data_IF_891663655044
#
_entry.id   IF_891663655044
#
_cell.length_a   1.000
_cell.length_b   1.000
_cell.length_c   1.000
_cell.angle_alpha   90.00
_cell.angle_beta   90.00
_cell.angle_gamma   90.00
#
_symmetry.space_group_name_H-M   'P 1'
#
loop_
_entity.id
_entity.type
_entity.pdbx_description
1 polymer ?
#
# COMPACT_ATOMS: atom_id res chain seq x y z
N UNK A 1 -41.06 -5.26 15.19
CA UNK A 1 -40.65 -4.30 14.30
C UNK A 1 -41.96 -3.28 13.75
N UNK A 2 -41.78 -1.98 14.55
CA UNK A 2 -43.29 -1.25 14.10
C UNK A 2 -43.27 -0.93 12.31
N UNK A 3 -44.47 -1.54 12.09
CA UNK A 3 -44.56 -1.36 10.44
C UNK A 3 -45.53 0.18 10.34
N UNK A 4 -44.85 1.43 10.08
CA UNK A 4 -45.17 2.91 9.95
C UNK A 4 -46.47 2.74 9.00
N UNK A 5 -47.78 3.07 9.74
CA UNK A 5 -48.66 3.26 8.34
C UNK A 5 -48.61 4.26 7.36
N UNK A 6 -49.15 3.55 6.12
CA UNK A 6 -49.40 4.82 5.21
C UNK A 6 -49.59 6.41 5.70
N UNK A 7 -50.14 6.52 7.04
CA UNK A 7 -50.97 7.59 7.55
C UNK A 7 -49.66 8.61 8.11
N UNK A 8 -48.91 7.65 8.71
CA UNK A 8 -47.71 8.35 9.37
C UNK A 8 -46.66 8.78 8.30
N UNK A 9 -46.53 8.39 7.29
CA UNK A 9 -45.96 9.46 6.39
C UNK A 9 -46.58 10.09 5.71
N UNK A 10 -47.75 10.00 5.51
CA UNK A 10 -48.19 11.32 5.22
C UNK A 10 -48.45 12.75 5.83
N UNK A 11 -48.54 12.06 7.26
CA UNK A 11 -48.52 13.29 8.22
C UNK A 11 -46.85 14.09 8.78
N UNK A 12 -45.90 12.83 8.53
CA UNK A 12 -44.81 12.92 8.27
C UNK A 12 -43.99 14.18 7.06
N UNK A 13 -44.80 14.05 5.79
CA UNK A 13 -44.31 14.53 4.70
C UNK A 13 -45.25 16.34 5.00
N UNK A 14 -45.89 16.72 5.80
CA UNK A 14 -46.82 18.05 5.95
C UNK A 14 -45.82 18.35 7.02
N UNK A 15 -45.76 18.10 8.08
CA UNK A 15 -45.31 18.37 8.80
C UNK A 15 -43.52 18.68 8.57
N UNK A 16 -42.70 18.11 8.01
CA UNK A 16 -41.56 18.65 7.25
C UNK A 16 -41.71 19.32 6.53
N UNK A 17 -43.10 19.62 5.59
CA UNK A 17 -43.23 20.78 4.34
C UNK A 17 -43.93 21.81 5.41
N UNK A 18 -44.25 22.06 6.50
CA UNK A 18 -44.60 23.27 7.83
C UNK A 18 -43.34 23.72 8.25
N UNK A 19 -42.59 22.88 8.57
CA UNK A 19 -41.16 23.41 9.14
C UNK A 19 -39.86 23.52 8.21
N UNK A 20 -40.14 23.58 6.87
CA UNK A 20 -39.72 24.24 5.88
C UNK A 20 -40.33 26.03 5.58
N UNK A 21 -40.99 25.96 6.05
CA UNK A 21 -42.03 27.27 5.78
C UNK A 21 -41.22 28.18 6.77
N UNK A 22 -40.76 28.12 7.92
CA UNK A 22 -40.53 29.00 8.97
C UNK A 22 -38.82 29.03 9.05
N UNK A 23 -38.11 28.18 7.68
CA UNK A 23 -36.58 28.66 7.78
C UNK A 23 -36.33 29.20 6.90
N UNK A 24 -35.03 29.98 7.24
CA UNK A 24 -34.60 31.52 6.66
C UNK A 24 -34.33 31.17 5.03
N UNK A 25 -34.57 32.49 4.35
CA UNK A 25 -34.60 32.30 2.70
C UNK A 25 -33.55 33.21 2.22
N UNK A 26 -32.28 32.56 1.45
CA UNK A 26 -31.44 33.18 0.75
C UNK A 26 -31.16 33.32 -0.66
N UNK A 27 -31.00 34.49 -1.11
CA UNK A 27 -30.60 34.41 -2.54
C UNK A 27 -29.93 33.09 -2.91
N UNK A 28 -30.16 32.33 -4.71
CA UNK A 28 -29.13 31.47 -4.92
C UNK A 28 -28.41 32.44 -5.91
N UNK A 29 -27.19 31.48 -6.54
CA UNK A 29 -26.42 32.67 -7.30
C UNK A 29 -27.02 32.82 -8.59
N UNK A 30 -28.26 32.17 -9.17
CA UNK A 30 -29.18 32.81 -10.17
C UNK A 30 -30.17 33.90 -9.81
N UNK A 31 -29.91 33.96 -8.53
CA UNK A 31 -30.93 35.35 -7.64
C UNK A 31 -32.08 34.57 -7.25
N UNK A 32 -32.43 33.26 -7.03
CA UNK A 32 -33.98 32.54 -6.75
C UNK A 32 -33.79 32.64 -5.20
N UNK A 33 -35.03 32.77 -4.44
CA UNK A 33 -34.79 32.81 -2.78
C UNK A 33 -35.09 31.37 -2.44
N UNK A 34 -34.43 30.62 -2.38
CA UNK A 34 -34.14 29.09 -1.97
C UNK A 34 -33.94 29.34 -0.15
N UNK A 35 -35.33 28.59 0.50
CA UNK A 35 -34.79 27.82 2.12
C UNK A 35 -33.40 27.38 2.28
N UNK A 36 -33.16 27.71 3.02
CA UNK A 36 -31.51 27.71 4.27
C UNK A 36 -31.87 25.50 4.68
N UNK A 37 -32.54 24.91 3.75
CA UNK A 37 -32.51 23.61 4.51
C UNK A 37 -30.92 22.70 4.79
N UNK A 38 -30.82 22.10 5.47
CA UNK A 38 -29.26 21.14 5.90
C UNK A 38 -29.12 20.26 4.29
N UNK A 39 -29.39 20.08 3.58
CA UNK A 39 -29.36 19.61 2.64
C UNK A 39 -28.78 20.80 1.28
N UNK A 40 -28.79 21.95 1.61
CA UNK A 40 -28.56 23.11 0.86
C UNK A 40 -27.23 24.08 1.47
N UNK A 41 -26.98 23.73 2.95
CA UNK A 41 -25.76 24.23 3.40
C UNK A 41 -24.27 23.98 2.92
N UNK A 42 -24.38 23.15 2.12
CA UNK A 42 -22.96 22.94 1.53
C UNK A 42 -22.80 24.03 0.41
N UNK A 43 -23.53 24.04 -0.32
CA UNK A 43 -23.90 25.27 -1.38
C UNK A 43 -23.55 26.70 -1.65
N UNK A 44 -24.65 26.76 -0.01
CA UNK A 44 -24.48 28.71 0.52
C UNK A 44 -22.73 28.42 0.66
N UNK A 45 -22.56 27.53 1.67
CA UNK A 45 -20.92 27.98 2.07
C UNK A 45 -19.78 27.83 0.77
N UNK A 46 -19.97 27.32 -0.39
CA UNK A 46 -19.44 27.54 -1.28
C UNK A 46 -19.63 29.10 -1.68
N UNK A 47 -20.52 29.19 -1.76
CA UNK A 47 -20.93 30.80 -2.60
C UNK A 47 -20.46 31.74 -1.71
N UNK A 48 -20.46 31.49 -0.29
CA UNK A 48 -19.74 32.46 0.62
C UNK A 48 -18.70 32.71 0.48
N UNK A 49 -17.49 31.15 0.08
CA UNK A 49 -15.78 31.76 -0.21
C UNK A 49 -15.79 31.52 -1.24
N UNK A 50 -16.87 31.70 -2.34
CA UNK A 50 -16.20 32.81 -3.80
C UNK A 50 -16.39 34.12 -3.65
N UNK A 51 -17.84 34.70 -2.90
CA UNK A 51 -17.95 35.93 -2.59
C UNK A 51 -16.68 36.44 -2.09
N UNK A 52 -16.22 36.02 -0.76
CA UNK A 52 -15.14 36.20 -0.01
C UNK A 52 -13.74 36.68 -0.95
N UNK A 53 -13.46 35.63 -1.76
CA UNK A 53 -12.40 35.18 -3.09
C UNK A 53 -12.63 36.61 -3.84
N UNK A 54 -13.69 36.78 -4.10
CA UNK A 54 -13.81 38.19 -5.10
C UNK A 54 -14.57 39.27 -4.86
N UNK A 55 -14.45 38.96 -3.26
CA UNK A 55 -14.19 40.30 -2.74
C UNK A 55 -13.01 41.10 -2.20
N UNK A 56 -12.07 39.68 -2.20
CA UNK A 56 -10.49 39.93 -1.59
C UNK A 56 -9.65 40.00 -3.15
N UNK A 57 -9.97 39.94 -4.35
CA UNK A 57 -9.77 40.03 -5.24
C UNK A 57 -9.88 41.51 -6.34
N UNK A 58 -10.80 42.10 -5.65
CA UNK A 58 -11.24 42.83 -5.90
C UNK A 58 -10.80 44.43 -4.83
N UNK A 59 -10.42 43.93 -3.74
CA UNK A 59 -9.83 44.93 -2.47
C UNK A 59 -8.69 44.50 -3.38
N UNK A 60 -7.37 43.45 -3.82
CA UNK A 60 -6.32 43.70 -4.31
C UNK A 60 -6.19 44.38 -5.33
N UNK A 61 -7.05 44.24 -6.55
CA UNK A 61 -7.15 45.21 -7.92
C UNK A 61 -6.92 46.73 -7.29
N UNK A 62 -7.91 47.05 -6.34
CA UNK A 62 -8.01 48.38 -6.40
C UNK A 62 -6.81 49.14 -5.51
N UNK A 63 -6.34 48.45 -4.88
CA UNK A 63 -4.99 48.91 -4.02
C UNK A 63 -4.01 48.99 -4.84
N UNK A 64 -3.34 47.80 -5.97
CA UNK A 64 -3.13 47.95 -7.10
C UNK A 64 -3.41 49.03 -8.07
N UNK A 65 -4.58 49.31 -8.23
CA UNK A 65 -4.90 50.88 -8.86
C UNK A 65 -4.59 52.09 -8.30
N UNK A 66 -4.38 52.00 -6.93
CA UNK A 66 -4.24 53.20 -5.83
C UNK A 66 -2.14 53.38 -6.45
N UNK A 67 -1.62 52.01 -6.24
CA UNK A 67 -0.24 52.36 -6.41
C UNK A 67 0.08 52.04 -7.06
N UNK A 68 -0.52 51.98 -8.63
CA UNK A 68 -0.16 52.25 -9.95
C UNK A 68 0.36 53.84 -10.12
N UNK A 69 -1.26 54.67 -9.64
CA UNK A 69 -1.26 55.81 -9.57
C UNK A 69 -0.01 56.61 -8.94
N UNK A 70 0.20 55.93 -8.00
CA UNK A 70 1.23 57.14 -6.48
C UNK A 70 2.63 56.62 -7.89
N UNK A 71 2.71 55.45 -8.41
CA UNK A 71 3.70 55.14 -9.21
C UNK A 71 3.48 56.10 -10.45
N UNK A 72 2.89 56.62 -11.06
CA UNK A 72 2.77 57.10 -12.42
C UNK A 72 2.84 58.88 -11.75
N UNK A 73 2.64 59.02 -10.52
CA UNK A 73 2.76 60.31 -9.89
C UNK A 73 4.53 60.46 -9.69
N UNK A 74 5.05 60.03 -9.71
CA UNK A 74 6.70 60.01 -9.23
C UNK A 74 6.50 59.84 -7.72
N UNK A 75 5.36 59.23 -6.69
CA UNK A 75 5.68 59.39 -5.27
C UNK A 75 6.36 58.03 -4.50
N UNK A 76 7.35 57.65 -4.34
CA UNK A 76 7.93 56.56 -3.92
C UNK A 76 6.77 55.32 -2.86
N UNK A 77 6.89 54.38 -3.45
CA UNK A 77 5.87 53.39 -3.10
C UNK A 77 6.50 52.17 -2.43
N UNK A 78 6.05 51.69 -1.35
CA UNK A 78 6.88 50.66 -0.04
C UNK A 78 6.49 49.44 -0.94
N UNK A 79 7.11 48.30 -0.38
CA UNK A 79 7.15 46.98 -1.15
C UNK A 79 5.43 46.29 -0.96
N UNK A 80 5.06 45.36 -1.87
CA UNK A 80 3.78 44.66 -1.88
C UNK A 80 3.27 44.10 -0.65
N UNK A 81 2.10 44.63 -0.11
CA UNK A 81 1.63 44.04 1.10
C UNK A 81 1.20 42.59 0.49
N UNK A 82 0.83 42.19 -0.82
CA UNK A 82 -0.09 41.40 -1.29
C UNK A 82 1.59 40.11 -1.64
N UNK A 83 2.65 40.49 -1.80
CA UNK A 83 3.61 39.97 -2.05
C UNK A 83 4.30 38.82 -1.43
N UNK A 84 4.01 37.36 -1.55
CA UNK A 84 4.08 36.34 -0.87
C UNK A 84 5.98 35.69 -0.88
N UNK A 85 6.43 36.34 0.15
CA UNK A 85 7.44 36.22 0.55
C UNK A 85 7.60 34.39 0.54
N UNK A 86 8.50 33.99 -0.49
CA UNK A 86 8.80 32.90 -0.21
C UNK A 86 9.15 32.12 0.69
N UNK A 87 8.56 31.37 1.16
CA UNK A 87 9.17 30.63 3.14
C UNK A 87 10.82 30.06 2.42
N UNK A 88 11.32 30.62 3.28
CA UNK A 88 13.53 30.05 3.48
C UNK A 88 12.85 28.46 3.45
N UNK A 89 12.30 28.15 4.31
CA UNK A 89 12.19 26.40 4.41
C UNK A 89 11.81 25.84 3.28
N UNK A 90 10.53 26.93 2.62
CA UNK A 90 10.48 25.92 1.43
C UNK A 90 10.94 25.68 0.15
N UNK A 91 11.95 26.72 0.31
CA UNK A 91 13.35 26.80 -0.41
C UNK A 91 14.26 26.25 -0.47
N UNK A 92 14.84 26.10 0.55
CA UNK A 92 16.09 24.98 0.79
C UNK A 92 15.04 23.66 0.70
N UNK A 93 14.16 23.24 1.09
CA UNK A 93 13.81 22.02 0.69
C UNK A 93 13.57 21.39 -0.69
N UNK A 94 13.06 22.28 -1.75
CA UNK A 94 12.94 22.56 -3.31
C UNK A 94 14.76 22.14 -3.79
N UNK A 95 15.45 23.00 -2.99
CA UNK A 95 16.74 22.44 -3.68
C UNK A 95 17.12 21.51 -3.58
N UNK A 96 16.83 20.85 -1.80
CA UNK A 96 17.14 19.64 -2.00
C UNK A 96 16.85 18.15 -2.89
N UNK A 97 15.10 18.75 -3.36
CA UNK A 97 14.66 17.90 -3.98
C UNK A 97 15.33 17.46 -5.49
N UNK A 98 15.17 18.88 -6.20
CA UNK A 98 16.06 19.08 -7.51
C UNK A 98 17.34 18.49 -7.37
N UNK A 99 18.30 18.52 -6.09
CA UNK A 99 20.14 17.93 -5.99
C UNK A 99 19.79 16.75 -6.20
N UNK A 100 18.28 15.60 -5.28
CA UNK A 100 18.47 14.67 -5.52
C UNK A 100 18.35 14.15 -6.29
N UNK A 101 16.95 14.85 -7.46
CA UNK A 101 16.59 14.42 -8.78
C UNK A 101 18.37 14.54 -9.40
N UNK A 102 18.84 15.27 -9.55
CA UNK A 102 19.53 15.88 -10.25
C UNK A 102 21.10 14.85 -10.20
N UNK A 103 20.90 14.10 -8.83
CA UNK A 103 22.21 13.07 -8.52
C UNK A 103 21.90 11.41 -8.83
N UNK A 104 20.56 11.45 -9.13
CA UNK A 104 19.97 10.44 -9.30
C UNK A 104 19.67 9.88 -11.07
N UNK A 105 19.58 11.19 -11.74
CA UNK A 105 19.90 11.46 -13.10
C UNK A 105 21.13 10.93 -13.31
N UNK A 106 22.08 12.00 -12.57
CA UNK A 106 23.44 11.34 -13.08
C UNK A 106 24.22 9.98 -13.40
N UNK A 107 23.75 9.61 -11.74
CA UNK A 107 23.63 7.93 -11.75
C UNK A 107 23.05 7.10 -12.74
N UNK A 108 21.78 7.17 -13.08
CA UNK A 108 21.53 6.75 -14.37
C UNK A 108 22.21 7.14 -15.87
N UNK A 109 22.49 8.31 -15.56
CA UNK A 109 23.68 8.56 -16.93
C UNK A 109 24.85 7.64 -17.18
N UNK A 110 25.71 7.86 -16.50
CA UNK A 110 26.84 7.56 -15.98
C UNK A 110 26.99 6.02 -16.17
N UNK A 111 25.91 5.33 -15.14
CA UNK A 111 25.96 4.01 -14.61
C UNK A 111 25.59 2.92 -15.12
N UNK A 112 23.80 3.90 -15.57
CA UNK A 112 22.81 3.06 -16.33
C UNK A 112 22.09 2.72 -14.94
N UNK A 113 22.44 3.31 -13.60
CA UNK A 113 21.54 2.43 -12.50
C UNK A 113 21.34 4.26 -11.73
N UNK A 114 20.53 4.58 -11.33
CA UNK A 114 20.16 5.73 -10.37
C UNK A 114 20.72 5.86 -9.03
N UNK A 115 21.56 4.45 -8.37
CA UNK A 115 21.45 4.50 -7.17
C UNK A 115 23.02 4.29 -7.24
N UNK A 116 24.00 4.76 -7.84
CA UNK A 116 25.70 4.89 -8.04
C UNK A 116 26.36 3.81 -7.59
N UNK A 117 25.83 2.23 -8.34
CA UNK A 117 25.88 0.98 -7.78
C UNK A 117 25.86 0.58 -6.76
N UNK A 118 25.36 1.17 -6.10
CA UNK A 118 25.13 0.45 -4.31
C UNK A 118 24.63 -0.89 -4.81
N UNK A 119 25.04 -1.93 -3.90
CA UNK A 119 24.14 -3.28 -3.77
C UNK A 119 23.33 -3.15 -2.65
N UNK A 120 22.05 -2.17 -2.79
CA UNK A 120 21.31 -1.90 -1.29
C UNK A 120 20.39 -2.99 -1.52
N UNK A 121 20.30 -3.85 -0.90
CA UNK A 121 19.61 -5.22 -0.62
C UNK A 121 17.62 -4.97 -0.61
N UNK A 122 17.56 -3.45 -0.04
CA UNK A 122 16.13 -3.07 0.42
C UNK A 122 15.17 -2.64 -0.78
N UNK A 123 16.27 -1.77 -1.69
CA UNK A 123 15.74 -1.34 -3.46
C UNK A 123 15.76 -2.51 -3.98
N UNK A 124 16.20 -3.72 -4.23
CA UNK A 124 16.30 -4.65 -5.33
C UNK A 124 14.41 -4.87 -4.96
N UNK A 125 13.86 -4.93 -6.16
CA UNK A 125 12.45 -5.30 -6.57
C UNK A 125 12.07 -6.91 -5.99
N UNK A 126 13.40 -7.82 -6.10
CA UNK A 126 13.50 -9.28 -6.29
C UNK A 126 13.00 -9.53 -4.28
N UNK A 127 13.36 -9.15 -3.90
CA UNK A 127 13.70 -8.67 -2.48
C UNK A 127 11.82 -8.75 -1.75
N UNK A 128 11.51 -7.70 -2.20
CA UNK A 128 10.08 -7.00 -2.58
C UNK A 128 9.10 -8.12 -2.58
N UNK A 129 9.56 -8.56 -3.67
CA UNK A 129 8.56 -9.33 -4.68
C UNK A 129 8.55 -10.72 -3.81
N UNK A 130 8.94 -11.15 -2.80
CA UNK A 130 9.14 -12.15 -1.70
C UNK A 130 8.55 -11.91 -0.51
N UNK A 131 8.07 -10.53 -0.22
CA UNK A 131 7.39 -10.37 0.53
C UNK A 131 5.90 -9.97 0.37
N UNK A 132 5.57 -10.17 -0.68
CA UNK A 132 3.88 -10.32 -1.46
C UNK A 132 3.80 -11.77 -1.26
N UNK A 133 2.73 -12.89 -0.82
CA UNK A 133 2.56 -13.69 -0.58
C UNK A 133 1.59 -14.25 -2.23
N UNK A 134 2.28 -13.98 -2.79
CA UNK A 134 1.35 -14.78 -4.12
C UNK A 134 0.18 -15.88 -3.43
N UNK A 135 -0.74 -14.88 -3.54
CA UNK A 135 -2.14 -15.76 -2.87
C UNK A 135 -2.24 -17.42 -3.90
N UNK A 136 -1.71 -17.49 -4.89
CA UNK A 136 -2.06 -18.32 -5.62
C UNK A 136 -1.25 -19.55 -4.90
N UNK A 137 -1.29 -20.03 -4.38
CA UNK A 137 -1.11 -22.03 -3.47
C UNK A 137 -0.94 -22.50 -4.77
N UNK A 138 0.39 -22.50 -5.42
CA UNK A 138 0.76 -24.09 -6.89
C UNK A 138 0.89 -25.12 -5.82
N UNK A 139 -0.13 -26.40 -6.70
CA UNK A 139 -0.16 -27.73 -6.48
C UNK A 139 1.46 -28.44 -7.13
N UNK A 140 2.22 -28.56 -6.49
CA UNK A 140 3.42 -29.63 -6.84
C UNK A 140 3.06 -31.22 -6.73
N UNK A 141 2.78 -31.96 -8.09
CA UNK A 141 2.86 -33.67 -7.67
C UNK A 141 4.01 -33.56 -7.44
N UNK A 142 4.22 -35.32 -6.44
CA UNK A 142 5.88 -35.41 -6.41
C UNK A 142 6.68 -36.00 -7.54
N UNK A 143 6.49 -36.26 -8.50
CA UNK A 143 7.26 -36.13 -10.07
C UNK A 143 7.75 -34.42 -10.50
N UNK A 144 7.10 -33.81 -10.01
CA UNK A 144 7.09 -32.35 -10.42
C UNK A 144 8.05 -31.70 -9.24
N UNK A 145 7.70 -32.71 -7.74
CA UNK A 145 8.32 -31.70 -6.86
C UNK A 145 9.59 -32.60 -7.04
N UNK A 146 10.19 -33.84 -7.29
CA UNK A 146 11.35 -34.25 -7.65
C UNK A 146 12.04 -33.50 -8.47
N UNK A 147 11.86 -32.68 -9.81
CA UNK A 147 12.90 -32.14 -10.75
C UNK A 147 13.58 -30.98 -9.74
N UNK A 148 13.16 -30.56 -8.60
CA UNK A 148 13.61 -29.11 -7.81
C UNK A 148 14.64 -29.70 -6.75
N UNK A 149 15.60 -30.97 -7.38
CA UNK A 149 16.24 -31.30 -6.23
C UNK A 149 17.72 -30.31 -5.98
N UNK A 150 17.67 -29.48 -6.21
CA UNK A 150 18.79 -28.47 -6.76
C UNK A 150 20.45 -28.46 -7.54
N UNK A 151 20.28 -30.07 -8.07
CA UNK A 151 21.23 -30.17 -9.06
C UNK A 151 20.87 -29.04 -10.36
N UNK A 152 20.41 -28.59 -10.62
CA UNK A 152 19.75 -27.62 -11.76
C UNK A 152 20.51 -26.36 -11.56
N UNK A 153 21.51 -25.26 -11.72
CA UNK A 153 21.88 -24.00 -10.54
C UNK A 153 20.59 -22.50 -10.83
N UNK A 154 20.07 -22.78 -12.07
CA UNK A 154 19.34 -21.92 -12.69
C UNK A 154 17.74 -22.54 -11.75
N UNK A 155 17.27 -23.44 -11.47
CA UNK A 155 16.21 -23.84 -10.61
C UNK A 155 16.18 -23.38 -9.02
N UNK A 156 15.33 -23.39 -8.25
CA UNK A 156 15.00 -23.20 -7.03
C UNK A 156 14.96 -24.49 -6.33
N UNK A 157 15.19 -24.67 -5.15
CA UNK A 157 15.57 -25.95 -4.44
C UNK A 157 13.98 -26.01 -3.44
N UNK A 158 13.49 -26.81 -4.05
CA UNK A 158 12.12 -27.14 -3.09
C UNK A 158 12.40 -28.18 -1.65
N UNK A 159 11.47 -28.67 -0.82
CA UNK A 159 10.86 -29.20 0.32
C UNK A 159 9.91 -29.33 0.31
N UNK A 160 9.50 -30.57 0.58
CA UNK A 160 7.48 -30.73 0.97
C UNK A 160 8.09 -31.22 2.56
N UNK A 161 7.34 -30.77 2.89
CA UNK A 161 7.08 -31.33 4.78
C UNK A 161 5.43 -31.14 5.04
N UNK A 162 4.67 -32.64 5.18
CA UNK A 162 2.88 -32.59 5.49
C UNK A 162 2.32 -32.04 4.36
N UNK A 163 2.86 -32.47 2.68
CA UNK A 163 1.86 -31.64 1.98
C UNK A 163 1.90 -29.86 1.84
N UNK A 164 3.19 -29.63 2.32
CA UNK A 164 3.66 -28.39 2.14
C UNK A 164 5.04 -28.15 1.68
N UNK A 165 5.04 -27.24 0.71
CA UNK A 165 6.44 -26.53 -0.34
C UNK A 165 6.82 -25.34 0.32
N UNK A 166 7.94 -25.85 0.66
CA UNK A 166 8.77 -24.77 0.75
C UNK A 166 9.88 -24.45 0.24
N UNK A 167 10.15 -23.28 -0.03
CA UNK A 167 11.46 -22.56 -0.77
C UNK A 167 12.59 -22.51 -0.11
N UNK A 168 13.53 -23.52 -0.29
CA UNK A 168 15.01 -23.35 0.75
C UNK A 168 16.21 -23.38 -0.17
N UNK A 169 15.95 -22.68 -1.22
CA UNK A 169 16.74 -22.19 -2.53
C UNK A 169 18.42 -20.84 -1.74
N UNK A 170 17.51 -20.51 -0.88
CA UNK A 170 18.72 -19.38 0.70
C UNK A 170 19.69 -20.35 1.02
N UNK A 171 18.95 -21.66 1.63
CA UNK A 171 20.13 -22.48 2.15
C UNK A 171 20.57 -23.75 1.05
N UNK A 172 21.00 -23.35 -0.10
CA UNK A 172 21.46 -24.17 -1.31
C UNK A 172 22.61 -25.00 -0.66
N UNK A 173 23.43 -24.37 0.12
CA UNK A 173 24.96 -25.06 0.10
C UNK A 173 24.43 -26.16 1.22
N UNK A 174 23.40 -26.37 1.93
CA UNK A 174 22.41 -27.30 3.24
C UNK A 174 21.65 -28.65 2.36
N UNK A 175 21.11 -27.98 1.68
CA UNK A 175 20.19 -28.46 0.63
C UNK A 175 19.80 -29.38 -1.08
N UNK A 176 21.34 -28.16 -1.09
CA UNK A 176 22.03 -28.96 -2.70
C UNK A 176 22.62 -29.87 -3.06
N UNK A 177 23.25 -30.46 -4.13
CA UNK A 177 23.85 -31.33 -4.12
C UNK A 177 25.37 -31.35 -3.51
N UNK A 178 25.92 -32.47 -2.82
CA UNK A 178 26.77 -32.20 -1.90
C UNK A 178 26.62 -31.83 -0.30
N UNK A 179 25.48 -31.27 -0.31
CA UNK A 179 24.96 -30.44 1.24
C UNK A 179 24.38 -31.92 2.14
N UNK A 180 24.31 -31.26 3.58
CA UNK A 180 24.02 -32.76 4.50
C UNK A 180 22.50 -32.61 4.42
N UNK A 181 22.08 -32.77 3.79
CA UNK A 181 20.47 -32.31 3.74
C UNK A 181 19.90 -32.62 2.24
N UNK A 182 20.82 -32.98 1.32
CA UNK A 182 20.55 -33.05 -0.03
C UNK A 182 19.44 -33.89 -0.12
N UNK A 183 19.26 -35.10 0.49
CA UNK A 183 18.59 -36.17 0.16
C UNK A 183 17.04 -35.87 0.54
N UNK A 184 17.01 -34.54 0.91
CA UNK A 184 15.27 -33.90 1.45
C UNK A 184 14.67 -32.89 0.04
N UNK A 185 15.96 -32.52 -0.67
CA UNK A 185 15.58 -31.67 -1.88
C UNK A 185 14.50 -32.67 -2.98
N UNK A 186 13.29 -31.80 -3.02
CA UNK A 186 12.51 -32.37 -4.10
C UNK A 186 11.82 -33.36 -3.86
N UNK A 187 11.75 -33.68 -2.05
CA UNK A 187 11.25 -34.80 -2.21
C UNK A 187 9.74 -34.10 -0.65
N UNK A 188 8.56 -35.07 -0.18
CA UNK A 188 8.27 -34.60 0.94
C UNK A 188 8.82 -36.21 2.22
N UNK A 189 9.41 -35.10 3.26
CA UNK A 189 10.14 -35.56 4.10
C UNK A 189 9.58 -35.42 5.31
N UNK A 190 8.01 -35.66 5.46
CA UNK A 190 7.16 -35.48 6.69
C UNK A 190 8.16 -36.39 7.95
N UNK A 191 7.78 -37.73 7.69
CA UNK A 191 7.84 -38.56 8.26
C UNK A 191 9.51 -38.65 9.22
N UNK A 192 10.65 -38.12 7.73
CA UNK A 192 11.57 -38.28 8.23
C UNK A 192 12.11 -37.22 9.17
N UNK A 193 11.07 -35.85 9.49
CA UNK A 193 11.64 -34.77 10.69
C UNK A 193 10.47 -35.55 11.65
N UNK A 194 10.01 -35.79 11.69
CA UNK A 194 8.75 -36.52 12.97
C UNK A 194 9.95 -37.93 13.67
N UNK A 195 10.77 -38.48 12.69
CA UNK A 195 11.27 -40.01 13.47
C UNK A 195 12.92 -39.56 13.91
N UNK A 196 13.12 -38.94 13.05
CA UNK A 196 14.57 -38.62 13.14
C UNK A 196 15.60 -39.05 11.89
N UNK A 197 14.90 -40.12 11.24
CA UNK A 197 15.72 -41.01 10.26
C UNK A 197 15.64 -40.61 9.28
N UNK A 198 16.59 -40.01 9.06
CA UNK A 198 16.73 -38.87 7.56
C UNK A 198 17.02 -39.81 6.72
N UNK A 199 17.57 -40.97 6.44
CA UNK A 199 18.11 -41.74 5.48
C UNK A 199 16.82 -42.74 4.90
N UNK A 200 15.84 -43.03 6.02
CA UNK A 200 15.05 -44.34 5.74
C UNK A 200 13.07 -43.66 5.27
N UNK A 201 13.02 -43.05 5.82
CA UNK A 201 12.09 -41.76 5.99
C UNK A 201 11.46 -41.27 5.29
N UNK A 202 12.40 -41.08 4.32
CA UNK A 202 11.64 -40.17 2.91
C UNK A 202 10.54 -39.95 2.35
N UNK A 203 9.29 -39.85 3.17
CA UNK A 203 8.38 -40.44 2.80
C UNK A 203 7.56 -39.63 3.26
N UNK A 204 5.60 -39.31 2.53
CA UNK A 204 4.78 -38.45 2.84
C UNK A 204 4.17 -39.30 4.05
N UNK A 205 3.80 -40.47 4.18
CA UNK A 205 3.20 -41.43 4.78
C UNK A 205 3.31 -41.01 6.49
N UNK A 206 2.58 -40.62 7.19
CA UNK A 206 2.25 -40.38 8.52
C UNK A 206 0.99 -40.84 9.35
N UNK A 207 0.94 -42.11 8.67
CA UNK A 207 0.25 -43.55 9.29
C UNK A 207 0.73 -43.89 9.87
N UNK A 208 0.33 -44.58 11.66
CA UNK A 208 1.28 -45.39 12.58
C UNK A 208 1.81 -44.22 13.31
N UNK A 209 1.41 -42.72 13.29
CA UNK A 209 2.27 -42.30 14.55
C UNK A 209 1.25 -42.27 15.65
N UNK A 210 1.94 -41.84 16.66
CA UNK A 210 1.04 -41.69 18.22
C UNK A 210 1.24 -39.98 18.45
N UNK A 211 0.22 -39.75 19.51
CA UNK A 211 0.15 -38.41 19.76
C UNK A 211 0.72 -37.84 20.54
N UNK A 212 2.43 -38.16 20.77
CA UNK A 212 3.39 -37.08 21.13
C UNK A 212 4.00 -37.30 19.46
N UNK A 213 3.86 -38.07 18.70
CA UNK A 213 5.17 -38.00 17.19
C UNK A 213 3.82 -36.50 16.04
N UNK A 214 2.86 -36.85 16.37
CA UNK A 214 1.60 -36.08 15.84
C UNK A 214 2.19 -34.68 16.89
N UNK A 215 2.13 -34.32 18.05
CA UNK A 215 2.71 -33.12 18.62
C UNK A 215 4.15 -32.50 18.20
N UNK A 216 5.44 -33.42 18.30
CA UNK A 216 5.93 -33.23 17.23
C UNK A 216 6.28 -32.79 15.34
N UNK A 217 5.17 -33.12 15.34
CA UNK A 217 5.05 -32.58 13.83
C UNK A 217 4.67 -31.40 13.61
N UNK A 218 3.49 -30.85 14.42
CA UNK A 218 2.92 -29.89 14.71
C UNK A 218 3.69 -28.79 15.00
N UNK A 219 4.29 -28.91 15.89
CA UNK A 219 5.76 -28.18 16.65
C UNK A 219 7.07 -27.76 15.19
N UNK A 220 7.03 -29.09 14.40
CA UNK A 220 8.28 -28.63 13.42
C UNK A 220 7.66 -28.03 12.27
N UNK A 221 5.91 -28.08 11.71
CA UNK A 221 5.58 -27.53 11.27
C UNK A 221 5.35 -26.04 11.14
N UNK A 222 5.17 -25.01 12.22
CA UNK A 222 5.22 -24.03 12.89
C UNK A 222 6.52 -23.29 13.03
N UNK A 223 7.48 -23.71 13.22
CA UNK A 223 8.96 -23.67 13.51
C UNK A 223 9.24 -23.31 12.05
N UNK A 224 8.95 -24.08 11.17
CA UNK A 224 9.68 -24.19 9.51
C UNK A 224 9.19 -23.02 8.77
N UNK A 225 7.80 -23.24 9.19
CA UNK A 225 6.91 -21.85 8.54
C UNK A 225 7.04 -20.33 8.93
N UNK A 226 8.11 -20.72 10.26
CA UNK A 226 8.67 -19.07 10.11
C UNK A 226 9.86 -19.04 9.92
N UNK A 227 10.83 -19.70 9.29
CA UNK A 227 11.93 -19.68 9.08
C UNK A 227 12.07 -19.33 7.19
N UNK A 228 10.74 -20.13 6.56
CA UNK A 228 10.71 -20.03 5.07
C UNK A 228 9.78 -19.87 4.37
N UNK A 229 9.74 -18.72 3.61
CA UNK A 229 8.18 -18.70 2.79
C UNK A 229 8.35 -20.05 2.46
N UNK A 230 6.12 -20.26 2.34
CA UNK A 230 5.72 -20.44 1.84
C UNK A 230 5.51 -20.88 0.15
N UNK A 231 5.60 -21.72 -0.36
CA UNK A 231 5.61 -21.58 -1.97
C UNK A 231 4.68 -22.10 -2.53
N UNK A 232 3.93 -23.27 -2.04
CA UNK A 232 2.58 -24.07 -2.45
C UNK A 232 2.13 -25.25 -1.54
N UNK A 233 1.47 -26.36 -1.97
CA UNK A 233 1.16 -27.03 -1.73
C UNK A 233 1.18 -28.63 -2.23
N UNK A 234 1.72 -29.57 -2.01
CA UNK A 234 1.59 -30.67 -2.63
C UNK A 234 0.79 -31.56 -2.15
N UNK A 235 0.37 -32.35 -3.31
CA UNK A 235 -1.07 -33.23 -3.65
C UNK A 235 -0.20 -35.00 -4.06
#
# INVERSE_FOLDING_TARGET
MNELTEADYVQARKDAAEETKDLPRRRDALGRMVPEKKANKPYFVYQDYKRKQAELEAAKAERQKIRAEKIARGEEVGPDPDEEKPSAAGTIIKIFVIGLLMTLYAGYFVMGDPFWGSENKWLTAKHWASFIPDGTQKMYSESQLATYDGTDPEKPVFLAIDGIVYDVSEGRRTYGPGGSYHQFAGRDAARAFVTGCFKEHLTHDIRGFGENEMKVRRWFLHRFWTLHACCGGAA
#
